data_IF_886213530629
#
_entry.id   IF_886213530629
#
_cell.length_a   1.000
_cell.length_b   1.000
_cell.length_c   1.000
_cell.angle_alpha   90.00
_cell.angle_beta   90.00
_cell.angle_gamma   90.00
#
_symmetry.space_group_name_H-M   'P 1'
#
loop_
_entity.id
_entity.type
_entity.pdbx_description
1 polymer ?
#
# COMPACT_ATOMS: atom_id res chain seq x y z
N UNK A 1 -5.69 3.52 1.93
CA UNK A 1 -5.08 4.04 1.20
C UNK A 1 -3.56 4.94 1.81
N UNK A 2 -3.05 5.55 0.69
CA UNK A 2 -1.87 6.42 1.04
C UNK A 2 -2.70 8.12 1.85
N UNK A 3 -3.23 7.86 1.51
CA UNK A 3 -4.20 9.15 1.99
C UNK A 3 -4.33 9.14 3.45
N UNK A 4 -4.34 7.50 4.18
CA UNK A 4 -4.88 7.37 5.41
C UNK A 4 -3.12 7.29 6.01
N UNK A 5 -2.51 7.21 5.27
CA UNK A 5 -1.19 7.40 6.16
C UNK A 5 -0.74 8.72 6.87
N UNK A 6 -0.18 8.76 7.70
CA UNK A 6 -0.13 10.05 8.84
C UNK A 6 0.74 10.81 7.66
N UNK A 7 2.17 10.43 7.48
CA UNK A 7 2.75 11.27 6.91
C UNK A 7 2.87 11.29 5.56
N UNK A 8 1.94 10.68 4.84
CA UNK A 8 1.16 11.63 3.53
C UNK A 8 1.15 12.97 2.99
N UNK A 9 0.79 13.21 4.15
CA UNK A 9 0.37 15.39 3.94
C UNK A 9 1.89 16.04 4.29
N UNK A 10 2.45 14.95 4.76
CA UNK A 10 3.81 15.61 4.98
C UNK A 10 4.53 15.63 3.77
N UNK A 11 4.50 14.53 3.26
CA UNK A 11 5.59 14.68 1.36
C UNK A 11 4.39 15.07 0.74
N UNK A 12 3.46 15.37 0.74
CA UNK A 12 2.20 16.07 -0.32
C UNK A 12 2.44 17.78 0.19
N UNK A 13 2.68 18.26 1.04
CA UNK A 13 3.48 19.69 1.09
C UNK A 13 4.85 20.24 1.33
N UNK A 14 5.63 19.06 1.53
CA UNK A 14 7.21 19.34 1.20
C UNK A 14 7.69 19.16 -0.33
N UNK A 15 6.72 18.04 -0.93
CA UNK A 15 7.10 18.40 -2.63
C UNK A 15 6.17 19.46 -2.71
N UNK A 16 5.25 19.87 -2.72
CA UNK A 16 4.75 20.83 -3.33
C UNK A 16 4.97 22.58 -2.63
N UNK A 17 6.12 22.71 -1.88
CA UNK A 17 6.56 24.13 -1.53
C UNK A 17 7.81 24.16 -2.67
N UNK A 18 8.12 22.85 -3.46
CA UNK A 18 9.37 23.14 -4.39
C UNK A 18 9.30 24.17 -5.26
N UNK A 19 9.92 25.04 -5.68
CA UNK A 19 9.31 26.37 -6.78
C UNK A 19 9.35 25.68 -7.97
N UNK A 20 8.76 25.98 -8.95
CA UNK A 20 8.27 25.60 -10.69
C UNK A 20 8.05 26.54 -11.34
N UNK A 21 9.12 26.84 -12.61
CA UNK A 21 9.07 27.95 -13.21
C UNK A 21 8.30 27.57 -14.17
N UNK A 22 7.88 29.26 -15.11
CA UNK A 22 6.59 29.24 -16.11
C UNK A 22 5.50 29.59 -16.14
N UNK A 23 4.24 29.86 -16.48
CA UNK A 23 3.07 29.99 -16.85
C UNK A 23 2.46 29.41 -15.83
N UNK A 24 1.21 29.95 -15.19
CA UNK A 24 0.81 29.34 -14.04
C UNK A 24 0.40 27.90 -14.08
N UNK A 25 -0.43 27.40 -15.43
CA UNK A 25 -0.42 26.32 -15.85
C UNK A 25 1.01 24.89 -15.76
N UNK A 26 1.85 25.90 -16.56
CA UNK A 26 3.11 24.63 -16.34
C UNK A 26 3.44 24.77 -14.86
N UNK A 27 3.35 25.67 -13.83
CA UNK A 27 3.76 25.08 -12.35
C UNK A 27 2.97 24.41 -11.91
N UNK A 28 1.94 24.48 -12.20
CA UNK A 28 0.91 23.22 -11.26
C UNK A 28 1.22 22.28 -12.42
N UNK A 29 1.65 21.54 -13.79
CA UNK A 29 1.85 20.48 -14.07
C UNK A 29 3.32 19.90 -13.70
N UNK A 30 4.06 20.75 -13.72
CA UNK A 30 5.56 20.79 -12.86
C UNK A 30 4.96 20.23 -11.61
N UNK A 31 4.29 20.88 -10.25
CA UNK A 31 4.31 20.18 -9.04
C UNK A 31 3.75 19.13 -9.04
N UNK A 32 2.52 18.76 -10.09
CA UNK A 32 2.00 17.32 -9.88
C UNK A 32 3.24 16.71 -10.71
N UNK A 33 4.01 16.49 -11.76
CA UNK A 33 4.72 16.03 -11.91
C UNK A 33 5.39 15.40 -10.85
N UNK A 34 5.95 16.55 -10.09
CA UNK A 34 7.45 16.03 -9.14
C UNK A 34 6.53 15.66 -7.72
N UNK A 35 5.46 15.84 -7.59
CA UNK A 35 4.96 14.58 -6.66
C UNK A 35 4.49 13.48 -7.00
N UNK A 36 3.94 13.13 -8.33
CA UNK A 36 4.15 11.89 -8.69
C UNK A 36 5.25 10.81 -8.62
N UNK A 37 6.18 11.67 -8.82
CA UNK A 37 8.05 11.14 -8.76
C UNK A 37 8.01 10.53 -6.82
N UNK A 38 7.68 11.54 -6.06
CA UNK A 38 7.97 11.31 -4.64
C UNK A 38 6.85 10.46 -4.09
N UNK A 39 5.99 10.23 -4.90
CA UNK A 39 4.92 9.07 -4.07
C UNK A 39 5.13 7.55 -4.72
N UNK A 40 6.02 7.47 -5.81
CA UNK A 40 6.18 6.86 -6.51
C UNK A 40 7.56 6.06 -5.31
N UNK A 41 8.64 7.14 -5.29
CA UNK A 41 9.90 6.34 -4.24
C UNK A 41 9.16 6.09 -2.85
N UNK A 42 8.28 6.93 -2.14
CA UNK A 42 7.78 7.02 -1.22
C UNK A 42 6.60 5.85 -0.85
N UNK A 43 6.21 4.98 -2.02
CA UNK A 43 5.42 3.71 -2.20
C UNK A 43 6.15 2.58 -2.14
N UNK A 44 7.42 2.49 -2.79
CA UNK A 44 8.51 1.75 -2.31
C UNK A 44 9.08 2.11 -1.36
N UNK A 45 9.66 3.16 -0.64
CA UNK A 45 9.96 2.59 0.80
C UNK A 45 9.50 2.79 1.89
N UNK A 46 7.61 2.71 1.90
CA UNK A 46 6.96 2.09 3.42
C UNK A 46 6.42 1.40 2.80
N UNK A 47 6.00 1.04 1.46
CA UNK A 47 5.36 -0.44 1.75
C UNK A 47 6.12 -1.45 0.37
N UNK A 48 7.54 -1.31 0.53
CA UNK A 48 8.17 -2.16 -0.33
C UNK A 48 7.73 -2.60 -1.70
N UNK A 49 8.12 -3.64 -2.15
CA UNK A 49 7.04 -4.59 -3.39
C UNK A 49 5.99 -4.82 -2.55
N UNK A 50 4.77 -3.88 -3.06
CA UNK A 50 3.68 -4.95 -2.98
C UNK A 50 3.21 -5.99 -3.49
N UNK A 51 3.82 -6.43 -4.75
CA UNK A 51 3.38 -7.96 -5.39
C UNK A 51 3.87 -9.00 -4.89
N UNK A 52 5.01 -8.69 -4.46
CA UNK A 52 5.59 -9.99 -3.27
C UNK A 52 4.87 -9.78 -1.83
N UNK A 53 4.85 -8.67 -1.18
CA UNK A 53 4.04 -8.55 0.17
C UNK A 53 2.58 -9.09 -0.15
N UNK A 54 2.07 -8.91 -1.23
CA UNK A 54 0.32 -9.66 -1.65
C UNK A 54 0.66 -11.06 -1.38
N UNK A 55 1.71 -11.63 -2.69
CA UNK A 55 2.27 -12.97 -2.77
C UNK A 55 2.50 -13.54 -1.39
N UNK A 56 3.26 -12.96 -0.19
CA UNK A 56 3.41 -13.85 0.47
C UNK A 56 2.51 -13.46 1.46
N UNK A 57 1.16 -12.86 1.61
CA UNK A 57 0.34 -12.80 2.22
C UNK A 57 -0.47 -13.92 1.68
N UNK A 58 -1.04 -13.83 0.26
CA UNK A 58 -1.84 -14.95 -0.18
C UNK A 58 -0.82 -16.54 0.28
N UNK A 59 0.28 -16.66 0.19
CA UNK A 59 1.34 -18.18 0.67
C UNK A 59 0.89 -18.42 2.12
N UNK A 60 0.77 -17.26 3.49
CA UNK A 60 0.79 -17.47 4.57
C UNK A 60 -0.91 -18.41 4.62
N UNK A 61 -1.89 -17.31 3.77
CA UNK A 61 -3.32 -17.97 3.26
C UNK A 61 -3.36 -19.11 2.98
N UNK A 62 -2.34 -19.72 2.50
CA UNK A 62 -3.23 -20.85 1.60
C UNK A 62 -2.19 -22.23 2.46
N UNK A 63 -1.17 -21.97 3.52
CA UNK A 63 -0.80 -22.45 4.13
C UNK A 63 -1.84 -22.82 5.54
N UNK A 64 -2.33 -21.68 5.98
CA UNK A 64 -3.22 -21.97 7.17
C UNK A 64 -4.68 -22.51 6.11
N UNK A 65 -5.15 -22.58 5.29
CA UNK A 65 -6.44 -23.51 4.60
C UNK A 65 -5.73 -24.37 4.60
N UNK A 66 -4.87 -24.87 4.20
CA UNK A 66 -4.21 -26.70 3.91
C UNK A 66 -4.40 -27.01 5.27
N UNK A 67 -3.96 -26.21 6.30
CA UNK A 67 -3.67 -26.58 7.52
C UNK A 67 -4.97 -27.29 8.21
N UNK A 68 -6.28 -26.60 7.78
CA UNK A 68 -7.64 -26.40 8.27
C UNK A 68 -7.99 -27.97 7.60
N UNK A 69 -7.72 -27.69 6.44
CA UNK A 69 -8.34 -29.16 5.49
C UNK A 69 -7.78 -30.20 5.86
N UNK A 70 -6.35 -30.65 6.48
CA UNK A 70 -5.97 -31.73 7.28
C UNK A 70 -6.51 -31.78 8.71
N UNK A 71 -6.81 -30.71 9.78
CA UNK A 71 -6.78 -31.04 11.29
C UNK A 71 -7.96 -30.56 11.54
N UNK A 72 -9.11 -30.44 10.67
CA UNK A 72 -10.59 -30.58 10.87
C UNK A 72 -10.81 -28.40 11.84
N UNK A 73 -11.69 -28.12 11.37
CA UNK A 73 -12.13 -26.68 12.06
C UNK A 73 -11.54 -25.97 13.12
N UNK A 74 -11.02 -25.63 12.92
CA UNK A 74 -9.95 -24.52 14.77
C UNK A 74 -10.84 -23.01 14.24
N UNK A 75 -11.42 -22.73 15.33
CA UNK A 75 -11.61 -21.40 15.45
C UNK A 75 -10.74 -20.58 15.31
N UNK A 76 -9.40 -20.69 15.84
CA UNK A 76 -8.76 -19.44 15.64
C UNK A 76 -7.74 -19.46 14.66
N UNK A 77 -7.78 -20.67 14.21
CA UNK A 77 -7.20 -20.68 12.04
C UNK A 77 -8.43 -19.62 11.61
N UNK A 78 -9.89 -19.59 11.70
CA UNK A 78 -11.00 -19.26 10.96
C UNK A 78 -10.91 -17.37 11.06
N UNK A 79 -10.48 -16.77 12.93
CA UNK A 79 -10.07 -15.78 12.92
C UNK A 79 -8.95 -15.34 12.32
N UNK A 80 -7.49 -16.02 12.03
CA UNK A 80 -6.51 -15.88 11.34
C UNK A 80 -6.67 -15.77 9.65
N UNK A 81 -7.67 -16.52 9.03
CA UNK A 81 -8.01 -16.53 7.75
C UNK A 81 -9.08 -14.83 7.41
N UNK A 82 -9.65 -14.22 8.85
CA UNK A 82 -10.45 -13.36 8.25
C UNK A 82 -9.95 -11.99 8.39
N UNK A 83 -8.68 -12.63 9.18
CA UNK A 83 -7.45 -11.42 9.41
C UNK A 83 -6.78 -11.18 7.97
N UNK A 84 -6.42 -11.96 7.58
CA UNK A 84 -5.60 -11.90 6.15
C UNK A 84 -6.47 -11.81 5.16
N UNK A 85 -7.44 -12.18 5.24
CA UNK A 85 -8.35 -11.48 4.20
C UNK A 85 -8.78 -10.10 4.06
N UNK A 86 -8.77 -9.31 5.36
CA UNK A 86 -8.52 -8.06 5.33
C UNK A 86 -7.50 -7.56 4.99
N UNK A 87 -6.41 -8.21 5.46
CA UNK A 87 -5.17 -7.22 4.88
C UNK A 87 -5.52 -7.46 3.42
N UNK A 88 -5.35 -8.93 2.61
CA UNK A 88 -5.08 -8.84 0.99
C UNK A 88 -6.36 -7.53 0.74
N UNK A 89 -7.58 -7.53 1.16
CA UNK A 89 -8.20 -6.16 0.56
C UNK A 89 -7.92 -5.01 1.01
N UNK A 90 -6.80 -4.95 1.87
CA UNK A 90 -6.51 -3.59 1.80
C UNK A 90 -5.04 -3.35 1.26
N UNK A 91 -4.45 -4.20 0.70
CA UNK A 91 -3.42 -4.55 -0.32
C UNK A 91 -4.00 -4.42 -1.72
N UNK A 92 -4.98 -5.48 -2.28
CA UNK A 92 -5.71 -5.24 -3.75
C UNK A 92 -6.05 -4.13 -4.02
N UNK A 93 -7.22 -3.17 -3.59
CA UNK A 93 -6.93 -1.87 -3.73
C UNK A 93 -5.92 -0.77 -3.56
N UNK A 94 -4.94 -0.82 -3.12
CA UNK A 94 -3.51 -0.02 -4.05
C UNK A 94 -3.73 0.14 -5.08
#
# INVERSE_FOLDING_TARGET
>A
MWVDHSEFMNLVRRVWSIPCNGRPPQVVIGKLKNLKKALKSWNWEVFGDLNANISRKFAELWSVQSQMSDLGFSKELFLTELRFHHDLVVLSRR
#
